data_IF_769210465280
#
_entry.id   IF_769210465280
#
_cell.length_a   1.000
_cell.length_b   1.000
_cell.length_c   1.000
_cell.angle_alpha   90.00
_cell.angle_beta   90.00
_cell.angle_gamma   90.00
#
_symmetry.space_group_name_H-M   'P 1'
#
loop_
_entity.id
_entity.type
_entity.pdbx_description
1 polymer ?
#
# COMPACT_ATOMS: atom_id res chain seq x y z
N UNK A 1 -50.53 -78.37 12.28
CA UNK A 1 -51.00 -77.65 11.74
C UNK A 1 -50.35 -76.16 11.23
N UNK A 2 -49.96 -76.77 10.06
CA UNK A 2 -49.57 -75.80 9.08
C UNK A 2 -48.86 -74.47 9.42
N UNK A 3 -47.79 -74.10 9.76
CA UNK A 3 -47.00 -72.91 9.90
C UNK A 3 -46.55 -72.28 8.45
N UNK A 4 -47.05 -71.11 7.80
CA UNK A 4 -46.57 -69.97 6.33
C UNK A 4 -45.54 -69.66 7.12
N UNK A 5 -43.93 -69.49 6.43
CA UNK A 5 -43.27 -68.76 6.14
C UNK A 5 -43.38 -67.90 5.21
N UNK A 6 -42.99 -66.53 5.95
CA UNK A 6 -42.75 -65.36 4.41
C UNK A 6 -41.52 -64.92 4.37
N UNK A 7 -41.02 -65.33 3.43
CA UNK A 7 -39.46 -65.11 3.42
C UNK A 7 -39.55 -63.61 2.58
N UNK A 8 -38.47 -62.70 3.59
CA UNK A 8 -38.15 -61.59 3.12
C UNK A 8 -36.99 -61.17 2.29
N UNK A 9 -37.19 -60.59 1.48
CA UNK A 9 -36.16 -60.36 0.06
C UNK A 9 -35.02 -59.29 0.52
N UNK A 10 -33.74 -60.01 0.16
CA UNK A 10 -32.87 -58.94 0.25
C UNK A 10 -33.02 -57.45 -0.14
N UNK A 11 -32.55 -56.49 0.54
CA UNK A 11 -32.91 -55.01 -0.37
C UNK A 11 -31.26 -54.63 -0.64
N UNK A 12 -31.15 -54.56 -2.20
CA UNK A 12 -29.56 -54.53 -2.81
C UNK A 12 -29.13 -53.19 -2.11
N UNK A 13 -28.36 -53.32 -2.06
CA UNK A 13 -26.69 -52.17 -1.54
C UNK A 13 -26.59 -51.04 -2.34
N UNK A 14 -27.43 -50.39 -3.29
CA UNK A 14 -26.99 -49.52 -4.30
C UNK A 14 -28.16 -48.65 -3.96
N UNK A 15 -28.88 -48.72 -2.87
CA UNK A 15 -29.69 -47.73 -2.96
C UNK A 15 -29.78 -47.19 -1.08
N UNK A 16 -28.50 -46.98 -0.58
CA UNK A 16 -27.88 -46.44 0.67
C UNK A 16 -26.59 -45.65 0.58
N UNK A 17 -26.11 -45.11 -1.00
CA UNK A 17 -25.32 -44.35 -1.20
C UNK A 17 -25.62 -43.04 -1.94
N UNK A 18 -27.36 -43.02 -2.01
CA UNK A 18 -27.05 -42.06 -2.73
C UNK A 18 -28.03 -40.75 -1.67
N UNK A 19 -28.33 -40.75 -0.89
CA UNK A 19 -28.96 -40.30 0.27
C UNK A 19 -28.48 -39.83 1.42
N UNK A 20 -26.53 -39.89 1.25
CA UNK A 20 -25.87 -39.33 2.13
C UNK A 20 -25.23 -37.99 1.80
N UNK A 21 -25.36 -37.58 0.69
CA UNK A 21 -24.75 -36.01 0.22
C UNK A 21 -25.72 -35.27 0.02
N UNK A 22 -27.10 -35.20 0.39
CA UNK A 22 -28.21 -33.56 0.08
C UNK A 22 -28.23 -33.16 1.79
N UNK A 23 -27.01 -33.56 2.41
CA UNK A 23 -27.17 -32.58 4.00
C UNK A 23 -25.99 -32.03 4.17
N UNK A 24 -25.24 -31.08 3.79
CA UNK A 24 -24.51 -30.19 4.25
C UNK A 24 -24.01 -29.53 3.36
N UNK A 25 -24.82 -28.01 2.71
CA UNK A 25 -25.00 -26.99 1.60
C UNK A 25 -25.21 -26.01 2.84
N UNK A 26 -25.54 -26.03 3.89
CA UNK A 26 -26.23 -24.88 4.32
C UNK A 26 -24.87 -24.52 5.76
N UNK A 27 -24.08 -23.85 4.99
CA UNK A 27 -23.40 -23.37 6.25
C UNK A 27 -21.89 -22.76 5.18
N UNK A 28 -21.70 -22.29 4.23
CA UNK A 28 -20.71 -21.32 3.75
C UNK A 28 -21.26 -19.99 3.83
N UNK A 29 -21.30 -18.94 4.95
CA UNK A 29 -21.45 -17.86 5.04
C UNK A 29 -20.34 -17.50 3.56
N UNK A 30 -21.10 -17.30 2.39
CA UNK A 30 -20.11 -16.20 1.63
C UNK A 30 -19.70 -15.19 2.51
N UNK A 31 -18.62 -15.32 3.17
CA UNK A 31 -17.67 -13.98 3.61
C UNK A 31 -17.55 -12.81 2.47
N UNK A 32 -18.24 -11.69 2.36
CA UNK A 32 -17.70 -11.23 1.65
C UNK A 32 -17.28 -10.18 1.71
N UNK A 33 -15.98 -10.30 0.79
CA UNK A 33 -15.17 -9.34 1.07
C UNK A 33 -14.98 -8.07 1.46
N UNK A 34 -14.42 -7.39 2.34
CA UNK A 34 -14.62 -6.07 2.97
C UNK A 34 -14.09 -5.14 1.01
N UNK A 35 -14.17 -3.80 1.23
CA UNK A 35 -13.89 -2.97 -0.08
C UNK A 35 -12.36 -2.78 -0.16
N UNK A 36 -11.30 -2.91 1.25
CA UNK A 36 -10.15 -3.11 0.76
C UNK A 36 -9.68 -4.50 0.19
N UNK A 37 -10.39 -5.57 0.52
CA UNK A 37 -9.70 -6.85 0.20
C UNK A 37 -10.63 -6.88 -1.41
N UNK A 38 -11.15 -6.81 -1.50
CA UNK A 38 -12.07 -6.22 -3.08
C UNK A 38 -10.94 -5.73 -4.14
N UNK A 39 -10.86 -4.24 -3.71
CA UNK A 39 -9.28 -3.23 -4.16
C UNK A 39 -8.26 -4.11 -4.52
N UNK A 40 -7.68 -4.31 -3.20
CA UNK A 40 -6.55 -5.24 -3.50
C UNK A 40 -6.64 -6.50 -4.65
N UNK A 41 -7.24 -7.35 -4.74
CA UNK A 41 -7.79 -8.33 -5.22
C UNK A 41 -7.83 -8.04 -6.33
N UNK A 42 -8.66 -6.87 -7.03
CA UNK A 42 -8.72 -6.15 -8.21
C UNK A 42 -7.28 -6.19 -8.75
N UNK A 43 -6.79 -5.28 -8.27
CA UNK A 43 -5.27 -4.47 -8.83
C UNK A 43 -4.35 -5.37 -8.28
N UNK A 44 -4.83 -6.68 -7.90
CA UNK A 44 -3.24 -7.36 -7.18
C UNK A 44 -2.04 -7.66 -8.34
N UNK A 45 -2.40 -7.78 -9.47
CA UNK A 45 -1.43 -7.64 -10.61
C UNK A 45 -0.09 -6.29 -10.39
N UNK A 46 -0.98 -5.48 -10.55
CA UNK A 46 -0.28 -3.86 -10.42
C UNK A 46 0.54 -3.63 -8.75
N UNK A 47 -0.30 -4.12 -7.63
CA UNK A 47 0.07 -4.19 -6.46
C UNK A 47 1.39 -5.47 -6.45
N UNK A 48 1.03 -6.27 -6.24
CA UNK A 48 2.49 -6.98 -6.34
C UNK A 48 3.93 -6.74 -7.66
N UNK A 49 3.59 -6.15 -8.72
CA UNK A 49 4.46 -5.39 -9.65
C UNK A 49 5.17 -4.68 -8.89
N UNK A 50 4.46 -3.40 -7.86
CA UNK A 50 5.19 -2.59 -7.48
C UNK A 50 5.61 -3.03 -6.22
N UNK A 51 5.28 -3.91 -5.26
CA UNK A 51 6.01 -4.15 -3.87
C UNK A 51 7.07 -5.42 -4.49
N UNK A 52 7.07 -6.15 -5.47
CA UNK A 52 8.47 -6.93 -6.08
C UNK A 52 9.24 -5.86 -7.38
N UNK A 53 8.95 -4.55 -7.21
CA UNK A 53 9.51 -4.26 -8.49
C UNK A 53 11.67 -3.98 -8.20
N UNK A 54 12.15 -4.23 -9.12
CA UNK A 54 13.65 -4.22 -8.99
C UNK A 54 14.35 -3.63 -8.52
N UNK A 55 13.76 -1.94 -8.05
CA UNK A 55 14.29 -1.66 -7.11
C UNK A 55 14.18 -1.91 -5.60
N UNK A 56 13.05 -2.58 -5.22
CA UNK A 56 12.65 -3.04 -3.82
C UNK A 56 13.58 -4.17 -3.42
N UNK A 57 13.77 -4.76 -4.77
CA UNK A 57 14.15 -6.20 -4.60
C UNK A 57 15.97 -5.91 -4.54
N UNK A 58 16.98 -4.92 -5.14
CA UNK A 58 18.14 -4.69 -5.28
C UNK A 58 18.32 -4.06 -3.83
N UNK A 59 17.30 -3.24 -3.19
CA UNK A 59 17.36 -2.56 -1.98
C UNK A 59 17.36 -3.55 -0.93
N UNK A 60 16.92 -4.51 -0.52
CA UNK A 60 16.69 -5.68 0.45
C UNK A 60 17.98 -6.16 -0.33
N UNK A 61 18.65 -6.67 -1.19
CA UNK A 61 20.12 -7.24 -1.30
C UNK A 61 20.77 -6.40 -1.09
N UNK A 62 21.04 -4.89 -0.93
CA UNK A 62 21.88 -4.31 -0.84
C UNK A 62 22.91 -4.26 -2.77
N UNK A 63 22.24 -4.77 -3.42
CA UNK A 63 22.91 -4.54 -4.73
C UNK A 63 22.22 -3.16 -5.41
N UNK A 64 21.41 -2.35 -5.31
CA UNK A 64 21.30 -1.02 -5.90
C UNK A 64 21.51 -0.32 -5.84
N UNK A 65 21.90 0.09 -7.22
CA UNK A 65 23.03 1.29 -7.28
C UNK A 65 22.84 2.86 -6.37
N UNK A 66 23.96 3.63 -5.25
CA UNK A 66 23.87 4.46 -4.90
C UNK A 66 23.23 5.20 -5.75
N UNK A 67 23.66 5.52 -6.77
CA UNK A 67 23.13 6.88 -7.55
C UNK A 67 21.50 6.59 -8.18
N UNK A 68 20.72 5.31 -7.75
CA UNK A 68 19.61 5.45 -7.96
C UNK A 68 18.72 5.60 -7.19
N UNK A 69 19.79 5.28 -5.90
CA UNK A 69 18.63 5.60 -4.42
C UNK A 69 19.05 7.22 -4.25
N UNK A 70 19.80 7.52 -4.50
CA UNK A 70 19.82 9.37 -4.47
C UNK A 70 19.15 10.07 -5.01
N UNK A 71 18.98 9.23 -6.18
CA UNK A 71 17.60 9.63 -7.36
C UNK A 71 16.56 9.39 -6.69
N UNK A 72 16.40 8.45 -6.09
CA UNK A 72 14.93 8.15 -5.15
C UNK A 72 14.21 9.22 -4.43
N UNK A 73 15.63 9.36 -3.35
CA UNK A 73 15.50 9.98 -2.57
C UNK A 73 15.41 11.45 -2.38
N UNK A 74 16.08 12.05 -3.48
CA UNK A 74 15.45 13.44 -3.50
C UNK A 74 14.28 13.75 -4.16
N UNK A 75 13.97 12.60 -5.15
CA UNK A 75 12.18 13.13 -5.60
C UNK A 75 11.38 12.62 -4.56
N UNK A 76 11.42 11.62 -3.70
CA UNK A 76 10.78 11.39 -2.69
C UNK A 76 10.72 12.74 -0.99
N UNK A 77 11.91 12.96 -1.04
CA UNK A 77 11.89 13.98 0.29
C UNK A 77 11.05 15.27 -0.52
N UNK A 78 10.97 15.96 -1.86
CA UNK A 78 10.07 16.63 -2.49
C UNK A 78 8.93 16.45 -2.22
N UNK A 79 8.20 15.25 -3.13
CA UNK A 79 6.87 14.39 -2.87
C UNK A 79 6.45 14.74 -1.04
N UNK A 80 7.13 14.30 0.03
CA UNK A 80 6.77 14.56 1.04
C UNK A 80 6.11 15.40 1.48
N UNK A 81 5.88 16.77 0.93
CA UNK A 81 5.45 18.03 0.80
C UNK A 81 4.12 17.99 0.46
N UNK A 82 3.86 17.31 -0.37
CA UNK A 82 2.57 17.19 -1.38
C UNK A 82 2.18 15.85 -0.22
N UNK A 83 2.46 15.24 0.31
CA UNK A 83 1.84 13.95 1.16
C UNK A 83 1.51 14.81 2.73
N UNK A 84 2.48 15.78 3.13
CA UNK A 84 2.04 16.49 4.50
C UNK A 84 0.77 17.47 4.00
N UNK A 85 0.58 17.93 2.95
CA UNK A 85 -0.21 19.07 2.41
C UNK A 85 -1.55 18.63 2.55
N UNK A 86 -1.81 17.14 1.98
CA UNK A 86 -2.98 16.27 1.76
C UNK A 86 -3.42 15.77 3.32
N UNK A 87 -2.22 15.40 3.44
CA UNK A 87 -2.81 14.73 5.15
C UNK A 87 -3.51 15.65 6.21
N UNK A 88 -2.83 16.96 6.07
CA UNK A 88 -3.01 18.08 6.91
C UNK A 88 -4.17 18.11 6.49
N UNK A 89 -4.81 18.07 5.16
CA UNK A 89 -6.44 18.75 4.75
C UNK A 89 -7.27 17.47 5.03
N UNK A 90 -6.51 15.98 5.44
CA UNK A 90 -7.55 15.19 5.89
C UNK A 90 -7.64 15.65 7.77
N UNK A 91 -6.98 16.20 8.29
CA UNK A 91 -7.27 16.59 9.75
C UNK A 91 -8.84 17.73 9.75
N UNK A 92 -8.45 18.25 8.97
CA UNK A 92 -10.04 19.14 9.06
C UNK A 92 -11.36 18.51 8.63
N UNK A 93 -10.86 17.60 7.85
CA UNK A 93 -12.20 16.29 7.38
C UNK A 93 -12.40 15.33 8.31
N UNK A 94 -11.64 15.03 8.94
CA UNK A 94 -12.38 14.10 10.00
C UNK A 94 -12.99 14.19 11.01
N UNK A 95 -14.07 13.25 11.00
CA UNK A 95 -15.18 13.22 11.85
C UNK A 95 -14.94 12.78 13.07
N UNK A 96 -14.05 13.00 13.42
CA UNK A 96 -14.32 12.20 14.93
C UNK A 96 -12.23 12.64 15.36
N UNK A 97 -12.60 12.42 16.97
CA UNK A 97 -10.49 12.95 17.08
C UNK A 97 -10.30 11.75 17.20
N UNK A 98 -10.63 10.40 16.81
CA UNK A 98 -9.77 9.51 17.06
C UNK A 98 -9.04 9.92 15.48
N UNK A 99 -9.74 9.81 14.56
CA UNK A 99 -9.46 9.46 13.06
C UNK A 99 -8.29 11.02 12.77
N UNK A 100 -8.98 12.06 13.82
CA UNK A 100 -7.91 12.96 13.81
C UNK A 100 -6.34 12.75 13.57
N UNK A 101 -6.39 12.43 15.40
CA UNK A 101 -5.30 12.20 16.08
C UNK A 101 -4.42 10.75 15.37
N UNK A 102 -5.14 10.19 14.49
CA UNK A 102 -4.37 9.34 13.64
C UNK A 102 -3.28 9.94 12.91
N UNK A 103 -4.28 10.85 11.59
CA UNK A 103 -3.05 11.65 11.00
C UNK A 103 -2.21 12.63 11.71
N UNK A 104 -2.77 13.08 12.83
CA UNK A 104 -1.66 13.79 14.02
C UNK A 104 -0.08 12.92 14.03
N UNK A 105 -0.67 11.67 14.56
CA UNK A 105 0.64 10.92 14.88
C UNK A 105 1.38 10.53 13.38
N UNK A 106 0.42 10.22 12.67
CA UNK A 106 1.48 9.95 10.98
C UNK A 106 2.23 11.61 10.96
N UNK A 107 1.68 12.69 10.77
CA UNK A 107 2.40 13.27 10.14
C UNK A 107 3.59 14.34 11.40
N UNK A 108 3.50 13.85 12.57
CA UNK A 108 4.27 13.76 13.31
C UNK A 108 5.73 13.01 13.10
N UNK A 109 5.61 11.63 12.99
CA UNK A 109 6.39 10.91 12.36
C UNK A 109 7.14 11.61 10.54
N UNK A 110 6.22 11.88 9.97
CA UNK A 110 6.76 12.34 8.66
C UNK A 110 7.91 13.37 8.64
N UNK A 111 7.14 14.48 9.66
CA UNK A 111 7.92 15.64 10.18
C UNK A 111 9.05 15.67 10.51
N UNK A 112 9.41 15.10 11.70
CA UNK A 112 10.59 14.90 12.49
C UNK A 112 11.21 13.47 12.38
N UNK A 113 11.06 12.47 12.68
CA UNK A 113 12.04 11.29 12.61
C UNK A 113 12.15 11.01 11.11
N UNK A 114 11.05 11.38 10.06
CA UNK A 114 11.75 10.91 8.87
C UNK A 114 12.63 12.26 8.23
N UNK A 115 11.93 12.99 8.23
CA UNK A 115 13.10 14.48 7.66
C UNK A 115 14.29 14.23 8.25
N UNK A 116 14.48 13.98 9.88
CA UNK A 116 15.75 13.79 10.52
C UNK A 116 16.58 12.63 9.63
N UNK A 117 15.85 11.43 9.23
CA UNK A 117 16.15 10.06 8.13
C UNK A 117 16.68 11.11 7.04
N UNK A 118 15.98 11.53 6.19
CA UNK A 118 16.39 12.60 5.12
C UNK A 118 17.79 13.02 5.01
N UNK A 119 17.83 14.23 5.99
CA UNK A 119 19.60 15.00 6.08
C UNK A 119 20.54 13.92 6.92
N UNK A 120 20.20 13.62 7.16
CA UNK A 120 21.62 12.26 7.68
C UNK A 120 21.95 11.18 6.48
N UNK A 121 21.04 10.63 6.09
CA UNK A 121 20.78 10.10 4.55
C UNK A 121 21.36 10.84 3.76
N UNK A 122 21.25 12.11 3.09
CA UNK A 122 21.83 12.83 1.95
C UNK A 122 23.16 13.15 2.57
N UNK A 123 23.74 13.17 3.90
CA UNK A 123 25.20 13.35 3.92
C UNK A 123 25.77 12.38 4.22
N UNK A 124 25.14 10.94 4.44
CA UNK A 124 25.73 9.29 4.14
C UNK A 124 26.23 9.64 2.52
N UNK A 125 25.39 9.86 2.02
CA UNK A 125 24.95 9.68 0.42
C UNK A 125 25.99 10.16 -0.48
N UNK A 126 26.12 11.77 0.64
CA UNK A 126 27.10 12.67 -0.17
C UNK A 126 26.41 13.45 -1.25
N UNK A 127 25.01 13.43 -0.50
CA UNK A 127 24.12 14.70 -1.62
C UNK A 127 24.16 15.89 -0.39
N UNK A 128 25.15 17.03 -1.29
CA UNK A 128 25.13 18.44 -0.52
C UNK A 128 23.64 18.83 -0.53
N UNK A 129 23.63 20.02 0.41
CA UNK A 129 22.67 20.84 0.65
C UNK A 129 21.91 21.71 -0.11
N UNK A 130 23.13 22.30 -0.77
CA UNK A 130 22.18 23.03 -1.90
C UNK A 130 21.50 21.98 -2.98
N UNK A 131 21.65 21.25 -3.34
CA UNK A 131 21.27 19.61 -3.95
C UNK A 131 19.61 19.82 -3.31
N UNK A 132 20.13 18.90 -2.44
CA UNK A 132 18.54 18.77 -2.10
C UNK A 132 17.28 19.98 -1.56
N UNK A 133 18.10 20.77 -0.79
CA UNK A 133 17.52 22.11 -1.01
C UNK A 133 16.98 22.47 -2.70
N UNK A 134 17.51 22.88 -3.41
CA UNK A 134 17.29 23.55 -4.88
C UNK A 134 16.45 21.88 -5.91
N UNK A 135 16.20 20.58 -5.09
CA UNK A 135 15.24 19.64 -5.72
C UNK A 135 14.17 20.05 -5.92
N UNK A 136 13.88 19.85 -7.11
CA UNK A 136 12.33 20.27 -8.17
C UNK A 136 11.78 18.55 -8.66
N UNK A 137 10.15 18.37 -8.42
CA UNK A 137 9.74 17.79 -9.15
C UNK A 137 9.86 17.10 -10.32
N UNK A 138 10.26 15.63 -10.45
CA UNK A 138 10.13 15.31 -11.52
C UNK A 138 8.82 15.58 -12.00
N UNK A 139 8.46 15.34 -14.47
CA UNK A 139 6.92 14.70 -13.90
C UNK A 139 6.39 14.24 -13.27
N UNK A 140 6.69 13.19 -13.26
CA UNK A 140 6.13 12.47 -12.62
C UNK A 140 5.75 12.35 -10.98
N UNK A 141 6.75 12.73 -10.20
CA UNK A 141 6.65 13.30 -8.89
C UNK A 141 5.73 14.27 -9.01
N UNK A 142 5.35 15.43 -9.80
CA UNK A 142 5.07 16.54 -9.60
C UNK A 142 3.22 15.61 -9.85
N UNK A 143 3.06 15.11 -11.17
CA UNK A 143 1.89 14.76 -10.79
C UNK A 143 1.24 14.24 -10.13
N UNK A 144 2.10 13.37 -9.26
CA UNK A 144 1.38 12.80 -8.12
C UNK A 144 0.94 13.29 -6.82
N UNK A 145 1.78 14.63 -6.52
CA UNK A 145 1.70 15.50 -5.70
C UNK A 145 0.81 16.27 -6.14
N UNK A 146 0.59 17.02 -7.53
CA UNK A 146 -0.94 17.55 -7.85
C UNK A 146 -2.41 16.85 -7.45
N UNK A 147 -1.70 14.94 -7.83
CA UNK A 147 -2.82 14.04 -7.35
C UNK A 147 -3.51 14.34 -6.34
N UNK A 148 -2.61 14.12 -5.30
CA UNK A 148 -2.65 14.11 -3.46
C UNK A 148 -3.20 15.51 -3.31
N UNK A 149 -2.81 16.25 -3.74
CA UNK A 149 -3.02 17.92 -3.31
C UNK A 149 -4.66 17.94 -3.36
N UNK A 150 -4.81 17.52 -4.91
CA UNK A 150 -6.52 17.81 -5.48
C UNK A 150 -7.28 16.80 -4.94
N UNK A 151 -6.88 15.59 -4.20
CA UNK A 151 -7.91 14.56 -3.14
C UNK A 151 -7.73 15.38 -1.96
N UNK A 152 -6.75 16.00 -1.40
CA UNK A 152 -6.84 16.53 -0.46
C UNK A 152 -8.35 17.87 -0.41
N UNK A 153 -7.51 18.76 -1.13
CA UNK A 153 -8.58 19.47 -1.47
C UNK A 153 -10.22 19.34 -1.76
N UNK A 154 -10.06 19.12 -2.91
CA UNK A 154 -11.52 18.25 -3.74
C UNK A 154 -12.69 16.84 -3.39
N UNK A 155 -11.23 16.50 -2.49
CA UNK A 155 -11.67 15.13 -1.89
C UNK A 155 -12.55 14.87 -0.37
N UNK A 156 -13.18 13.89 -0.63
CA UNK A 156 -13.66 13.67 1.52
C UNK A 156 -12.78 13.18 2.20
N UNK A 157 -12.93 12.85 3.36
CA UNK A 157 -12.20 12.40 3.67
C UNK A 157 -11.57 10.44 3.75
N UNK A 158 -12.59 10.23 3.21
CA UNK A 158 -12.20 8.70 2.78
C UNK A 158 -11.54 8.36 1.22
N UNK A 159 -11.36 9.39 0.50
CA UNK A 159 -10.39 9.52 -1.02
C UNK A 159 -9.40 10.05 -0.22
N UNK A 160 -8.76 10.31 0.59
CA UNK A 160 -7.69 10.92 1.29
C UNK A 160 -7.44 9.46 2.21
N UNK A 161 -8.06 9.21 2.90
CA UNK A 161 -7.80 7.78 3.67
C UNK A 161 -6.99 6.54 2.36
N UNK A 162 -7.90 6.72 1.27
CA UNK A 162 -7.52 5.89 0.30
C UNK A 162 -6.67 5.89 -0.57
N UNK A 163 -6.09 7.15 -0.30
CA UNK A 163 -4.24 7.24 -1.39
C UNK A 163 -3.72 7.53 -0.11
N UNK A 164 -3.76 7.48 1.08
CA UNK A 164 -2.94 7.06 2.46
C UNK A 164 -2.54 5.86 2.61
N UNK A 165 -3.88 4.67 2.24
CA UNK A 165 -3.81 3.25 2.54
C UNK A 165 -3.00 2.81 1.07
N UNK A 166 -3.05 3.25 -0.17
CA UNK A 166 -2.12 2.93 -0.89
C UNK A 166 -0.46 3.16 -1.03
N UNK A 167 -0.65 4.45 -0.71
CA UNK A 167 1.11 4.59 -0.44
C UNK A 167 1.90 3.81 0.26
N UNK A 168 1.07 4.23 2.03
CA UNK A 168 1.65 3.58 2.78
C UNK A 168 1.27 1.61 2.82
N UNK A 169 0.34 1.63 2.29
CA UNK A 169 0.31 -0.37 3.05
C UNK A 169 1.17 -0.73 1.48
N UNK A 170 1.58 0.10 0.30
CA UNK A 170 2.64 -0.59 -0.20
C UNK A 170 3.86 -0.21 0.15
N UNK A 171 4.05 0.59 0.85
CA UNK A 171 5.21 0.67 1.36
C UNK A 171 5.23 -0.24 3.03
N UNK A 172 4.25 -0.64 3.59
CA UNK A 172 4.42 -1.61 4.78
C UNK A 172 4.50 -2.90 3.81
N UNK A 173 4.28 -3.33 2.97
CA UNK A 173 4.10 -4.89 1.77
C UNK A 173 5.44 -5.14 2.11
N UNK A 174 5.91 -4.13 0.98
CA UNK A 174 7.48 -4.45 0.32
C UNK A 174 8.39 -4.32 1.73
N UNK A 175 8.56 -3.32 2.76
CA UNK A 175 9.13 -3.38 4.04
C UNK A 175 8.47 -4.81 4.67
N UNK A 176 7.70 -5.26 5.06
CA UNK A 176 7.39 -6.76 5.78
C UNK A 176 8.10 -7.73 4.97
N UNK A 177 7.97 -7.66 3.35
CA UNK A 177 8.54 -8.96 2.90
C UNK A 177 10.14 -8.66 3.07
N UNK A 178 11.00 -7.85 3.19
CA UNK A 178 11.71 -7.70 2.97
C UNK A 178 12.85 -8.07 4.55
N UNK A 179 11.49 -7.72 5.37
CA UNK A 179 12.30 -8.00 6.49
C UNK A 179 12.08 -9.33 7.06
N UNK A 180 10.55 -9.72 6.98
CA UNK A 180 10.66 -11.33 6.96
C UNK A 180 11.73 -12.38 5.85
N UNK A 181 12.00 -11.82 4.88
CA UNK A 181 13.10 -12.56 4.03
C UNK A 181 14.90 -12.77 4.46
N UNK A 182 14.41 -11.71 5.71
CA UNK A 182 15.94 -11.77 6.86
C UNK A 182 16.72 -10.63 5.73
N UNK A 183 16.43 -10.22 4.78
CA UNK A 183 17.32 -8.97 4.43
C UNK A 183 17.49 -7.82 5.18
N UNK A 184 19.21 -7.81 4.96
CA UNK A 184 19.67 -6.54 5.86
C UNK A 184 20.81 -6.18 5.20
N UNK A 185 20.75 -5.19 4.05
CA UNK A 185 21.63 -5.00 3.46
C UNK A 185 22.94 -4.11 3.95
N UNK A 186 24.00 -4.53 3.20
CA UNK A 186 25.02 -3.96 4.45
C UNK A 186 25.25 -2.46 4.35
N UNK A 187 24.36 -1.52 3.67
CA UNK A 187 24.49 0.13 3.59
C UNK A 187 23.40 0.55 4.98
N UNK A 188 23.73 1.25 6.03
CA UNK A 188 23.14 1.39 6.85
C UNK A 188 21.63 2.40 6.87
N UNK A 189 21.87 3.09 4.98
CA UNK A 189 20.46 3.99 5.00
C UNK A 189 19.31 3.20 4.47
N UNK A 190 19.87 2.10 3.65
CA UNK A 190 18.97 0.95 2.86
C UNK A 190 17.96 0.23 4.38
N UNK A 191 19.07 -0.14 5.01
CA UNK A 191 18.87 -0.59 6.34
C UNK A 191 17.71 0.19 6.98
N UNK A 192 17.92 1.08 7.33
CA UNK A 192 17.44 2.08 8.40
C UNK A 192 15.48 2.68 6.99
N UNK A 193 15.62 2.89 5.95
CA UNK A 193 14.95 2.99 4.82
C UNK A 193 13.50 1.95 5.03
N UNK A 194 14.16 0.44 5.55
CA UNK A 194 13.59 -0.83 5.30
C UNK A 194 12.90 -0.68 6.37
N UNK A 195 13.75 -0.59 7.71
CA UNK A 195 13.07 -0.35 9.24
C UNK A 195 12.00 0.51 9.14
N UNK A 196 11.45 1.44 8.83
CA UNK A 196 10.74 2.86 9.23
C UNK A 196 9.95 2.29 8.48
N UNK A 197 9.81 1.20 7.21
CA UNK A 197 8.64 0.86 6.67
C UNK A 197 8.13 -0.36 6.86
N UNK A 198 8.73 -1.10 8.21
CA UNK A 198 8.67 -2.24 8.31
C UNK A 198 6.92 -2.25 9.67
N UNK A 199 6.53 -3.30 9.97
CA UNK A 199 5.21 -3.70 10.82
C UNK A 199 5.54 -3.00 11.81
N UNK A 200 6.18 -2.67 12.33
CA UNK A 200 6.39 -1.89 14.09
C UNK A 200 6.09 -0.31 13.67
N UNK A 201 6.65 0.19 12.53
CA UNK A 201 6.48 1.34 12.39
C UNK A 201 4.74 1.56 11.78
N UNK A 202 5.14 1.30 10.80
CA UNK A 202 3.66 1.28 9.67
C UNK A 202 2.27 0.72 9.61
N UNK A 203 2.24 -0.27 10.57
CA UNK A 203 1.38 -1.47 10.76
C UNK A 203 0.15 -1.08 11.15
N UNK A 204 0.48 -0.45 12.50
CA UNK A 204 -1.07 0.06 13.19
C UNK A 204 -1.24 1.06 12.44
N UNK A 205 -0.79 2.13 11.97
CA UNK A 205 -1.59 3.28 10.93
C UNK A 205 -2.19 2.51 9.44
N UNK A 206 -1.64 1.70 8.89
CA UNK A 206 -1.75 1.02 7.55
C UNK A 206 -3.39 -0.19 8.47
N UNK A 207 -2.97 -0.50 9.14
CA UNK A 207 -4.36 -1.53 9.37
C UNK A 207 -5.57 -0.13 10.28
N UNK A 208 -5.30 0.87 10.88
CA UNK A 208 -6.61 1.44 10.98
C UNK A 208 -7.21 2.27 9.45
N UNK A 209 -5.99 2.45 8.90
CA UNK A 209 -6.92 3.00 7.63
C UNK A 209 -7.14 1.96 6.84
N UNK A 210 -7.46 0.56 6.56
CA UNK A 210 -7.96 -0.08 6.05
C UNK A 210 -9.23 -0.81 7.01
N UNK A 211 -9.50 -0.50 8.63
CA UNK A 211 -10.34 -1.11 8.86
C UNK A 211 -11.37 0.72 8.76
N UNK A 212 -11.06 1.59 8.45
CA UNK A 212 -12.26 2.75 8.52
C UNK A 212 -12.18 2.98 7.03
N UNK A 213 -11.85 2.39 5.81
CA UNK A 213 -12.42 1.86 4.37
C UNK A 213 -13.45 1.16 4.72
N UNK A 214 -13.12 -0.31 5.36
CA UNK A 214 -14.25 -1.55 5.48
C UNK A 214 -15.09 -1.19 6.20
N UNK A 215 -15.32 0.39 7.44
CA UNK A 215 -16.31 0.19 8.01
C UNK A 215 -16.87 1.62 7.47
N UNK A 216 -16.90 2.34 6.71
CA UNK A 216 -17.29 3.52 6.32
C UNK A 216 -18.44 2.91 5.35
N UNK A 217 -19.75 3.83 5.50
CA UNK A 217 -20.79 3.36 4.68
C UNK A 217 -20.67 3.79 3.34
N UNK A 218 -19.65 3.17 2.11
CA UNK A 218 -19.37 3.69 0.94
C UNK A 218 -20.48 2.81 -0.25
N UNK A 219 -20.85 2.05 0.55
CA UNK A 219 -21.95 0.91 -0.16
C UNK A 219 -20.80 0.00 -0.57
N UNK A 220 -21.28 -1.61 -0.93
CA UNK A 220 -20.35 -2.35 -1.28
C UNK A 220 -18.85 -1.75 -2.26
N UNK A 221 -18.93 -0.99 -2.89
CA UNK A 221 -18.19 -0.55 -4.06
C UNK A 221 -18.71 1.07 -4.15
N UNK A 222 -17.62 2.19 -4.38
CA UNK A 222 -17.49 3.18 -4.78
C UNK A 222 -16.64 3.27 -6.11
N UNK A 223 -17.34 3.84 -6.75
CA UNK A 223 -16.49 4.08 -8.28
C UNK A 223 -15.79 5.02 -8.13
N UNK A 224 -15.65 5.92 -7.21
CA UNK A 224 -14.71 7.04 -6.82
C UNK A 224 -13.33 6.48 -6.25
N UNK A 225 -13.79 5.57 -5.24
CA UNK A 225 -12.69 5.06 -4.26
C UNK A 225 -11.53 4.00 -4.83
N UNK A 226 -12.23 3.48 -6.06
CA UNK A 226 -11.61 2.12 -7.13
C UNK A 226 -10.61 3.59 -7.81
N UNK A 227 -11.33 4.36 -8.54
CA UNK A 227 -10.42 5.44 -9.07
C UNK A 227 -9.50 6.20 -8.10
N UNK A 228 -9.21 5.86 -7.09
CA UNK A 228 -8.15 6.86 -6.31
C UNK A 228 -7.70 5.60 -6.08
N UNK A 229 -7.63 5.03 -5.55
CA UNK A 229 -7.10 3.40 -5.35
C UNK A 229 -6.11 3.03 -6.78
N UNK A 230 -7.21 3.07 -7.72
CA UNK A 230 -6.25 2.56 -8.66
C UNK A 230 -5.58 4.04 -9.52
N UNK A 231 -5.74 4.86 -9.49
CA UNK A 231 -4.91 6.04 -9.76
C UNK A 231 -3.49 6.14 -8.98
N UNK A 232 -3.71 5.89 -7.37
CA UNK A 232 -2.97 5.82 -6.34
C UNK A 232 -1.71 5.06 -6.97
N UNK A 233 -2.02 4.07 -6.79
CA UNK A 233 -1.66 2.63 -6.89
C UNK A 233 -0.50 2.61 -8.82
N UNK A 234 -0.57 3.73 -9.64
CA UNK A 234 -0.23 3.73 -10.92
C UNK A 234 0.67 4.50 -10.49
N UNK A 235 0.62 5.93 -9.83
CA UNK A 235 1.77 6.58 -9.65
C UNK A 235 2.59 6.07 -8.55
N UNK A 236 2.29 5.18 -7.89
CA UNK A 236 3.37 4.43 -6.90
C UNK A 236 4.51 3.65 -7.90
N UNK A 237 4.09 3.15 -8.87
CA UNK A 237 4.16 2.37 -9.38
C UNK A 237 5.49 2.86 -10.59
N UNK A 238 4.51 4.15 -10.99
CA UNK A 238 5.60 4.95 -11.78
C UNK A 238 6.54 5.64 -10.86
N UNK A 239 6.28 5.64 -9.88
CA UNK A 239 7.69 6.65 -9.38
C UNK A 239 8.99 5.22 -9.15
N UNK A 240 8.63 4.43 -8.51
CA UNK A 240 9.48 3.30 -8.74
C UNK A 240 10.28 3.30 -10.06
N UNK A 241 9.91 3.22 -11.12
CA UNK A 241 9.72 3.02 -12.70
C UNK A 241 11.04 4.36 -12.93
N UNK A 242 10.41 5.52 -12.49
CA UNK A 242 11.35 7.18 -12.79
C UNK A 242 12.67 6.93 -11.87
N UNK A 243 12.43 6.12 -10.67
CA UNK A 243 13.62 6.03 -9.83
C UNK A 243 14.45 5.23 -10.05
N UNK A 244 14.15 4.21 -11.10
CA UNK A 244 14.85 3.05 -10.99
C UNK A 244 15.82 3.24 -12.64
N UNK A 245 14.51 3.45 -13.54
CA UNK A 245 15.25 3.73 -14.78
C UNK A 245 15.48 5.04 -15.71
N UNK A 246 15.48 6.29 -14.72
CA UNK A 246 15.10 7.42 -14.95
C UNK A 246 13.84 8.41 -15.09
N UNK A 247 13.60 9.65 -14.07
CA UNK A 247 11.94 10.08 -14.49
C UNK A 247 12.45 10.31 -16.29
N UNK A 248 11.37 10.76 -17.03
CA UNK A 248 11.76 11.90 -17.80
C UNK A 248 11.66 13.01 -16.94
N UNK A 249 12.32 13.95 -17.94
CA UNK A 249 12.68 15.58 -17.39
C UNK A 249 12.19 16.46 -17.92
N UNK A 250 11.79 17.79 -17.35
CA UNK A 250 10.92 18.73 -17.86
C UNK A 250 12.37 19.49 -19.34
N UNK A 251 10.89 19.72 -20.21
CA UNK A 251 11.97 20.13 -21.45
C UNK A 251 12.77 20.80 -21.61
N UNK A 252 12.88 22.15 -20.38
CA UNK A 252 13.98 22.99 -20.57
C UNK A 252 14.90 23.16 -19.12
N UNK A 253 14.80 21.33 -18.76
CA UNK A 253 16.08 20.81 -18.08
C UNK A 253 16.84 20.25 -18.60
N UNK A 254 16.62 19.84 -20.29
CA UNK A 254 17.49 19.46 -20.80
C UNK A 254 18.60 20.52 -22.10
N UNK A 255 18.38 21.93 -21.81
CA UNK A 255 18.78 23.17 -22.47
C UNK A 255 19.90 23.27 -22.04
N UNK A 256 21.37 22.19 -22.07
CA UNK A 256 22.73 22.83 -21.48
C UNK A 256 23.90 21.99 -22.44
#
# INVERSE_FOLDING_TARGET
MQANGLLARPVKAEDAFTNRFQGSNEGRRNVLMTLTQELRHRYHDLWHRMVTHPFVIELGDGTLPVEKFRAYFLQDYVFVRDLVAMTAMGLTKASTSLAANQLHQFLGGILNPENDLFIRAFTALGVPEETYAAASASPVTQAFGDFMVRAGFEGSFEDIVTVLYVTEGTYLDWGTRLLEAGQRPSNPVYREWIDIHGPQVLGAFVAWLGQHLDSADLGRYSPRIDRIFHTALRYEYLFWEGAYYGSASWPDQNVG
#
